data_IF_169683376895
#
_entry.id   IF_169683376895
#
_cell.length_a   1.000
_cell.length_b   1.000
_cell.length_c   1.000
_cell.angle_alpha   90.00
_cell.angle_beta   90.00
_cell.angle_gamma   90.00
#
_symmetry.space_group_name_H-M   'P 1'
#
loop_
_entity.id
_entity.type
_entity.pdbx_description
1 polymer ?
#
# COMPACT_ATOMS: atom_id res chain seq x y z
N UNK A 1 23.06 11.85 -3.67
CA UNK A 1 22.33 11.90 -4.18
C UNK A 1 21.84 12.33 -4.58
N UNK A 2 22.28 11.83 -4.99
CA UNK A 2 21.58 12.70 -5.26
C UNK A 2 20.67 13.44 -5.40
N UNK A 3 20.31 13.55 -5.22
CA UNK A 3 18.96 14.24 -5.97
C UNK A 3 19.09 15.03 -7.03
N UNK A 4 18.04 14.28 -7.78
CA UNK A 4 17.87 14.80 -9.52
C UNK A 4 17.67 16.62 -9.08
N UNK A 5 17.72 17.13 -9.50
CA UNK A 5 17.34 18.36 -9.62
C UNK A 5 16.53 18.78 -10.60
N UNK A 6 16.26 17.70 -11.53
CA UNK A 6 14.54 17.93 -11.84
C UNK A 6 14.12 18.52 -11.74
N UNK A 7 13.07 19.69 -12.07
CA UNK A 7 11.79 20.32 -11.93
C UNK A 7 10.59 19.00 -11.54
N UNK A 8 10.20 19.14 -10.34
CA UNK A 8 9.06 17.85 -9.98
C UNK A 8 9.41 16.57 -9.62
N UNK A 9 10.61 16.42 -9.14
CA UNK A 9 11.46 15.49 -8.54
C UNK A 9 11.54 14.93 -7.60
N UNK A 10 11.06 13.81 -6.97
CA UNK A 10 10.50 13.70 -5.34
C UNK A 10 11.93 13.97 -4.33
N UNK A 11 11.72 14.25 -3.10
CA UNK A 11 12.49 13.86 -1.79
C UNK A 11 11.93 13.15 -1.14
N UNK A 12 13.00 12.78 -0.46
CA UNK A 12 12.39 12.10 0.86
C UNK A 12 11.39 12.58 1.70
N UNK A 13 11.63 13.79 1.82
CA UNK A 13 10.87 14.69 2.65
C UNK A 13 9.63 14.80 2.10
N UNK A 14 9.44 15.44 0.76
CA UNK A 14 8.06 15.06 0.18
C UNK A 14 7.44 13.95 -0.03
N UNK A 15 8.23 12.55 -0.25
CA UNK A 15 7.70 11.65 -0.30
C UNK A 15 6.83 11.52 1.14
N UNK A 16 7.55 11.64 2.05
CA UNK A 16 7.23 11.16 3.31
C UNK A 16 5.89 11.57 3.95
N UNK A 17 5.65 13.27 3.82
CA UNK A 17 4.46 14.50 3.15
C UNK A 17 3.39 13.91 2.93
N UNK A 18 3.76 12.76 1.62
CA UNK A 18 2.77 12.17 0.69
C UNK A 18 2.08 10.88 1.12
N UNK A 19 2.64 10.27 2.18
CA UNK A 19 2.01 9.40 2.90
C UNK A 19 0.34 9.25 3.62
N UNK A 20 -0.44 8.69 3.24
CA UNK A 20 -1.89 8.95 3.50
C UNK A 20 -1.74 8.06 4.98
N UNK A 21 -2.10 8.02 5.78
CA UNK A 21 -2.15 7.30 7.10
C UNK A 21 -4.08 7.22 7.32
N UNK A 22 -3.96 6.08 7.49
CA UNK A 22 -5.28 5.19 7.60
C UNK A 22 -5.94 5.18 8.99
N UNK A 23 -7.50 5.57 9.31
CA UNK A 23 -7.55 5.00 10.64
C UNK A 23 -7.37 3.56 11.65
N UNK A 24 -6.75 3.73 12.52
CA UNK A 24 -6.14 2.16 13.31
C UNK A 24 -7.96 1.22 13.79
N UNK A 25 -7.55 0.14 13.54
CA UNK A 25 -8.75 -0.87 13.29
C UNK A 25 -8.18 -2.09 14.07
N UNK A 26 -8.68 -2.42 15.02
CA UNK A 26 -8.59 -3.05 16.15
C UNK A 26 -9.66 -4.81 16.54
N UNK A 27 -8.76 -5.52 16.22
CA UNK A 27 -9.88 -6.96 16.70
C UNK A 27 -9.16 -7.67 17.58
N UNK A 28 -9.83 -8.43 18.33
CA UNK A 28 -8.94 -9.41 19.67
C UNK A 28 -7.77 -9.06 20.16
N UNK A 29 -7.39 -7.58 20.17
CA UNK A 29 -6.90 -6.98 20.91
C UNK A 29 -5.44 -6.85 19.66
N UNK A 30 -5.62 -7.24 18.53
CA UNK A 30 -4.46 -6.62 17.44
C UNK A 30 -4.99 -5.36 16.49
N UNK A 31 -3.96 -4.24 16.64
CA UNK A 31 -4.36 -3.35 15.68
C UNK A 31 -3.79 -3.02 14.25
N UNK A 32 -4.25 -2.73 13.36
CA UNK A 32 -3.88 -2.87 12.11
C UNK A 32 -4.15 -1.58 11.98
N UNK A 33 -3.25 -1.19 10.62
CA UNK A 33 -2.87 0.86 10.63
C UNK A 33 -2.92 0.35 9.00
N UNK A 34 -3.76 1.42 8.08
CA UNK A 34 -2.65 1.12 6.79
C UNK A 34 -2.55 2.62 6.46
N UNK A 35 -1.82 2.41 5.38
CA UNK A 35 -1.13 3.45 4.75
C UNK A 35 -0.42 3.25 3.07
N UNK A 36 -0.71 4.76 2.90
CA UNK A 36 -0.65 4.75 0.94
C UNK A 36 0.29 6.29 0.70
N UNK A 37 1.18 5.06 -0.34
CA UNK A 37 1.50 6.40 -1.25
C UNK A 37 1.01 6.06 -2.50
N UNK A 38 0.99 7.14 -3.28
CA UNK A 38 0.22 7.16 -4.55
C UNK A 38 1.25 7.82 -5.94
N UNK A 39 1.39 8.31 -6.49
CA UNK A 39 2.08 8.28 -8.17
C UNK A 39 3.32 7.83 -7.78
N UNK A 40 3.97 6.37 -7.31
CA UNK A 40 5.19 5.97 -7.29
C UNK A 40 5.83 5.41 -9.01
N UNK A 41 7.12 5.99 -8.56
CA UNK A 41 7.40 5.82 -9.91
C UNK A 41 8.71 4.91 -9.92
N UNK A 42 9.06 4.39 -8.54
CA UNK A 42 10.16 2.93 -8.84
C UNK A 42 10.23 2.49 -7.35
N UNK A 43 10.64 1.60 -7.45
CA UNK A 43 10.77 0.42 -5.96
C UNK A 43 11.48 1.48 -5.20
N UNK A 44 12.72 1.97 -5.46
CA UNK A 44 13.32 3.23 -4.69
C UNK A 44 12.38 3.93 -3.56
N UNK A 45 11.04 4.29 -4.54
CA UNK A 45 10.48 4.89 -3.77
C UNK A 45 9.77 4.56 -2.35
N UNK A 46 9.23 2.72 -2.93
CA UNK A 46 8.86 2.31 -1.93
C UNK A 46 9.96 2.21 -0.86
N UNK A 47 10.78 1.61 -1.02
CA UNK A 47 11.88 1.72 -0.43
C UNK A 47 12.10 2.74 1.21
N UNK A 48 12.00 4.02 0.05
CA UNK A 48 11.76 4.86 0.94
C UNK A 48 10.92 5.07 1.90
N UNK A 49 9.56 4.96 1.47
CA UNK A 49 8.21 4.66 2.24
C UNK A 49 8.25 4.13 3.43
N UNK A 50 9.02 3.22 3.34
CA UNK A 50 8.97 1.80 4.00
C UNK A 50 10.28 2.15 5.47
N UNK A 51 10.83 3.02 5.11
CA UNK A 51 11.83 3.48 6.42
C UNK A 51 11.52 4.71 7.07
N UNK A 52 10.94 5.48 5.68
CA UNK A 52 10.01 6.63 6.47
C UNK A 52 9.10 5.94 7.75
N UNK A 53 8.41 5.12 7.41
CA UNK A 53 7.12 4.24 8.32
C UNK A 53 8.02 4.18 9.13
N UNK A 54 9.00 3.40 9.44
CA UNK A 54 10.17 2.88 10.40
C UNK A 54 10.36 3.99 11.31
N UNK A 55 10.78 4.87 11.11
CA UNK A 55 11.45 6.06 11.76
C UNK A 55 10.03 6.73 12.39
N UNK A 56 9.16 6.01 12.47
CA UNK A 56 8.17 6.32 13.71
C UNK A 56 7.83 5.13 15.10
N UNK A 57 8.07 5.71 15.93
CA UNK A 57 8.72 4.28 17.24
C UNK A 57 7.27 4.19 17.16
N UNK A 58 6.43 4.42 17.05
CA UNK A 58 5.17 3.55 17.52
C UNK A 58 5.30 2.63 16.19
N UNK A 59 4.95 2.74 14.60
CA UNK A 59 5.53 1.43 13.60
C UNK A 59 6.77 1.35 13.68
N UNK A 60 7.67 1.38 14.57
CA UNK A 60 8.89 0.58 14.59
C UNK A 60 8.58 -0.42 15.26
N UNK A 61 8.21 -0.94 16.29
CA UNK A 61 7.59 -1.55 17.71
C UNK A 61 6.49 -2.63 16.72
N UNK A 62 5.80 -2.35 15.29
CA UNK A 62 4.60 -3.02 15.24
C UNK A 62 5.07 -4.78 14.84
N UNK A 63 4.46 -5.52 15.15
CA UNK A 63 5.02 -7.38 14.83
C UNK A 63 5.07 -7.66 12.79
N UNK A 64 4.46 -6.87 11.98
CA UNK A 64 4.32 -7.07 10.79
C UNK A 64 4.30 -5.71 10.32
N UNK A 65 5.15 -5.42 9.19
CA UNK A 65 4.90 -4.34 8.38
C UNK A 65 5.00 -4.64 6.53
N UNK A 66 3.27 -5.06 6.37
CA UNK A 66 3.12 -5.70 4.76
C UNK A 66 3.12 -4.51 3.95
N UNK A 67 3.47 -4.92 2.85
CA UNK A 67 3.89 -3.72 1.58
C UNK A 67 3.22 -4.77 0.50
N UNK A 68 2.67 -4.03 -0.48
CA UNK A 68 2.25 -4.36 -1.52
C UNK A 68 2.22 -3.31 -2.86
N UNK A 69 3.10 -3.05 -4.24
CA UNK A 69 2.92 -2.17 -4.77
C UNK A 69 3.03 -2.91 -6.24
N UNK A 70 2.54 -1.50 -6.74
CA UNK A 70 1.58 -1.94 -8.56
C UNK A 70 2.72 -0.68 -9.48
N UNK A 71 3.93 -0.85 -9.96
CA UNK A 71 3.74 0.12 -10.65
C UNK A 71 4.33 0.48 -12.27
N UNK A 72 3.78 0.95 -13.08
CA UNK A 72 4.02 0.63 -14.57
C UNK A 72 4.97 1.20 -14.69
N UNK A 73 5.60 0.02 -15.24
CA UNK A 73 7.35 0.41 -16.04
C UNK A 73 7.27 0.94 -17.74
N UNK A 74 6.53 0.78 -18.37
CA UNK A 74 6.06 1.10 -19.75
C UNK A 74 4.37 0.74 -19.87
N UNK A 75 4.44 1.55 -21.17
CA UNK A 75 2.90 1.75 -21.77
C UNK A 75 1.91 2.75 -21.02
N UNK A 76 0.98 3.22 -21.84
CA UNK A 76 0.23 4.41 -21.47
C UNK A 76 -1.16 4.12 -20.47
N UNK A 77 -1.66 5.36 -20.21
CA UNK A 77 -2.95 4.90 -19.08
C UNK A 77 -4.35 4.57 -20.33
N UNK A 78 -4.97 4.09 -20.10
CA UNK A 78 -5.97 3.24 -20.91
C UNK A 78 -5.43 1.94 -21.74
N UNK A 79 -3.91 1.55 -21.46
CA UNK A 79 -4.02 0.28 -22.51
C UNK A 79 -4.01 -0.70 -21.33
N UNK A 80 -4.15 -2.12 -22.19
CA UNK A 80 -4.59 -3.28 -21.39
C UNK A 80 -3.51 -3.90 -20.63
N UNK A 81 -3.77 -3.85 -19.22
CA UNK A 81 -2.53 -4.70 -18.51
C UNK A 81 -1.40 -5.44 -18.89
N UNK A 82 -1.80 -6.53 -19.72
CA UNK A 82 -0.51 -7.47 -20.64
C UNK A 82 0.29 -6.43 -21.55
N UNK A 83 -0.38 -5.13 -22.43
CA UNK A 83 -0.09 -4.19 -22.79
C UNK A 83 1.47 -3.05 -22.52
N UNK A 84 1.40 -3.55 -20.82
CA UNK A 84 2.28 -2.65 -20.22
C UNK A 84 2.98 -3.68 -19.71
N UNK A 85 4.61 -2.84 -19.19
CA UNK A 85 5.51 -3.46 -18.22
C UNK A 85 5.21 -3.08 -16.60
N UNK A 86 4.95 -3.95 -15.61
CA UNK A 86 4.57 -3.50 -14.23
C UNK A 86 6.10 -3.92 -13.87
N UNK A 87 6.62 -3.00 -12.56
CA UNK A 87 7.09 -3.53 -11.53
C UNK A 87 6.28 -3.53 -10.12
N UNK A 88 5.88 -5.05 -9.66
CA UNK A 88 5.05 -5.17 -8.35
C UNK A 88 5.88 -6.65 -8.27
N UNK A 89 5.34 -6.50 -6.66
CA UNK A 89 5.89 -7.38 -5.81
C UNK A 89 5.31 -6.80 -4.16
N UNK A 90 5.48 -7.97 -3.94
CA UNK A 90 4.67 -7.46 -1.94
C UNK A 90 6.21 -8.03 -1.03
N UNK A 91 5.93 -7.58 0.24
CA UNK A 91 6.93 -7.73 1.34
C UNK A 91 6.35 -8.60 2.72
N UNK A 92 6.11 -9.68 2.98
CA UNK A 92 5.29 -10.01 4.17
C UNK A 92 5.10 -9.40 5.66
N UNK A 93 6.84 -9.39 5.43
CA UNK A 93 7.49 -9.13 6.39
C UNK A 93 7.10 -10.26 7.81
N UNK A 94 6.86 -11.27 7.50
CA UNK A 94 6.95 -12.11 8.33
C UNK A 94 5.63 -12.94 8.63
N UNK A 95 4.37 -12.25 8.16
CA UNK A 95 2.98 -12.38 7.71
C UNK A 95 2.67 -13.51 6.67
N UNK A 96 3.20 -14.20 7.18
CA UNK A 96 3.08 -15.36 5.77
C UNK A 96 1.49 -15.60 5.22
N UNK A 97 1.52 -15.38 3.87
CA UNK A 97 0.02 -15.19 3.07
C UNK A 97 0.22 -13.88 3.14
N UNK A 98 0.12 -12.95 3.60
CA UNK A 98 -0.63 -11.73 3.45
C UNK A 98 0.08 -11.05 2.26
N UNK A 99 1.29 -10.48 1.67
CA UNK A 99 1.63 -10.33 0.45
C UNK A 99 0.76 -10.84 -0.28
N UNK A 100 0.69 -12.09 -0.40
CA UNK A 100 -0.45 -12.80 -1.63
C UNK A 100 -1.77 -11.73 -1.97
N UNK A 101 -2.41 -11.85 -0.74
CA UNK A 101 -3.34 -10.74 -0.96
C UNK A 101 -3.67 -9.70 -1.51
N UNK A 102 -2.39 -9.05 -0.49
CA UNK A 102 -2.47 -7.49 -1.01
C UNK A 102 -2.28 -7.34 -2.48
N UNK A 103 -1.04 -8.33 -3.29
CA UNK A 103 -0.84 -8.27 -4.79
C UNK A 103 -1.88 -8.69 -5.28
N UNK A 104 -2.45 -9.21 -5.17
CA UNK A 104 -4.02 -9.77 -5.60
C UNK A 104 -4.67 -8.41 -5.38
N UNK A 105 -5.29 -7.85 -4.89
CA UNK A 105 -5.77 -7.24 -4.69
C UNK A 105 -5.91 -5.32 -5.22
N UNK A 106 -4.59 -5.50 -5.47
CA UNK A 106 -4.08 -4.25 -6.55
C UNK A 106 -3.94 -4.55 -7.99
N UNK A 107 -4.03 -5.80 -8.37
CA UNK A 107 -4.04 -6.67 -9.67
C UNK A 107 -5.83 -6.04 -10.02
N UNK A 108 -6.58 -6.66 -9.13
CA UNK A 108 -7.97 -6.68 -9.37
C UNK A 108 -9.09 -5.36 -9.27
N UNK A 109 -8.12 -4.51 -8.64
CA UNK A 109 -8.63 -3.14 -8.57
C UNK A 109 -7.89 -2.54 -9.59
N UNK A 110 -7.01 -3.14 -10.35
CA UNK A 110 -5.90 -2.37 -11.64
C UNK A 110 -5.77 -0.86 -10.72
N UNK A 111 -5.28 -1.00 -9.37
CA UNK A 111 -4.59 0.13 -8.95
C UNK A 111 -3.11 0.19 -10.04
N UNK A 112 -2.80 1.34 -10.11
CA UNK A 112 -1.61 1.70 -11.02
C UNK A 112 -0.52 2.76 -10.17
N UNK A 113 0.88 2.77 -10.01
CA UNK A 113 1.63 3.88 -9.30
C UNK A 113 1.23 3.36 -7.84
N UNK A 114 1.28 2.32 -7.16
CA UNK A 114 0.63 2.70 -5.75
C UNK A 114 1.47 1.83 -4.95
N UNK A 115 2.01 2.37 -3.83
CA UNK A 115 2.41 1.37 -2.71
C UNK A 115 1.78 0.96 -1.45
N UNK A 116 0.92 0.11 -0.92
CA UNK A 116 -0.12 0.10 -0.21
C UNK A 116 0.92 -0.69 1.16
N UNK A 117 0.49 -0.13 2.16
CA UNK A 117 1.26 -1.06 3.97
C UNK A 117 -0.16 -1.05 4.47
N UNK A 118 0.21 -2.22 5.23
CA UNK A 118 -1.04 -1.85 6.21
C UNK A 118 0.40 -2.57 8.04
N UNK A 119 0.36 -2.40 9.07
CA UNK A 119 1.03 -2.41 9.74
C UNK A 119 0.10 -3.38 10.81
N UNK A 120 0.52 -4.31 11.20
CA UNK A 120 -0.14 -4.85 12.17
C UNK A 120 0.61 -5.30 14.17
N UNK A 121 -0.41 -4.46 15.13
CA UNK A 121 0.17 -4.54 15.69
C UNK A 121 -0.46 -5.77 16.92
N UNK A 122 0.68 -6.86 17.31
CA UNK A 122 -0.31 -8.59 17.82
C UNK A 122 -0.45 -8.11 19.18
N UNK A 123 -1.67 -8.67 19.49
CA UNK A 123 -1.99 -8.27 21.08
C UNK A 123 -2.26 -9.23 21.95
N UNK A 124 -1.66 -10.34 21.38
CA UNK A 124 -1.37 -11.58 22.22
C UNK A 124 -2.76 -12.62 21.94
N UNK A 125 -3.69 -12.33 21.03
CA UNK A 125 -5.08 -13.40 20.90
C UNK A 125 -4.65 -13.77 19.56
N UNK A 126 -4.41 -14.97 18.86
CA UNK A 126 -4.40 -15.17 17.33
C UNK A 126 -5.84 -15.20 16.49
N UNK A 127 -5.70 -14.46 15.71
CA UNK A 127 -6.72 -14.39 14.56
C UNK A 127 -7.33 -15.38 13.63
N UNK A 128 -6.33 -16.52 13.08
CA UNK A 128 -6.09 -17.31 12.56
C UNK A 128 -6.44 -16.67 11.16
N UNK A 129 -6.80 -17.37 10.33
CA UNK A 129 -7.07 -17.05 8.97
C UNK A 129 -7.73 -15.55 8.66
N UNK A 130 -8.86 -15.37 9.76
CA UNK A 130 -9.44 -14.07 10.04
C UNK A 130 -8.40 -12.80 9.28
N UNK A 131 -7.21 -13.00 10.12
CA UNK A 131 -6.33 -11.97 9.83
C UNK A 131 -6.03 -11.49 8.35
N UNK A 132 -6.38 -12.37 7.23
CA UNK A 132 -6.09 -12.01 6.08
C UNK A 132 -7.35 -11.01 5.37
N UNK A 133 -8.35 -11.37 5.96
CA UNK A 133 -9.28 -10.23 5.37
C UNK A 133 -9.16 -9.02 5.79
N UNK A 134 -8.80 -8.78 7.62
CA UNK A 134 -8.42 -7.77 7.96
C UNK A 134 -7.48 -6.95 7.34
N UNK A 135 -6.63 -7.72 7.30
CA UNK A 135 -5.20 -6.96 5.72
C UNK A 135 -5.87 -6.27 5.18
N UNK A 136 -6.85 -6.97 4.47
CA UNK A 136 -6.88 -6.94 2.59
C UNK A 136 -8.10 -5.55 2.72
N UNK A 137 -8.80 -5.48 3.99
CA UNK A 137 -9.97 -4.70 3.78
C UNK A 137 -9.01 -3.70 4.59
N UNK A 138 -7.91 -2.88 5.75
CA UNK A 138 -7.37 -2.27 5.61
C UNK A 138 -6.60 -1.57 4.07
N UNK A 139 -6.17 -2.58 3.44
CA UNK A 139 -5.53 -2.18 2.45
C UNK A 139 -6.67 -1.80 1.01
N UNK A 140 -7.55 -2.45 0.93
CA UNK A 140 -8.47 -1.82 0.05
C UNK A 140 -9.44 -0.37 0.60
N UNK A 141 -9.54 -0.31 1.45
CA UNK A 141 -9.69 1.18 2.05
C UNK A 141 -8.86 2.22 2.38
N UNK A 142 -7.36 1.85 1.78
CA UNK A 142 -6.46 2.94 1.37
C UNK A 142 -6.83 3.44 0.12
N UNK A 143 -6.85 2.03 -1.04
CA UNK A 143 -6.77 2.05 -2.13
C UNK A 143 -8.27 3.07 -2.33
N UNK A 144 -9.65 2.88 -1.49
CA UNK A 144 -10.85 3.71 -2.23
C UNK A 144 -10.09 4.84 -1.41
N UNK A 145 -9.74 5.46 -0.43
CA UNK A 145 -9.40 6.52 -0.19
C UNK A 145 -8.69 7.68 -0.62
N UNK A 146 -7.74 6.67 -1.98
CA UNK A 146 -7.17 7.21 -2.26
C UNK A 146 -7.65 7.94 -3.84
N UNK A 147 -8.86 7.17 -3.83
CA UNK A 147 -9.37 7.60 -5.32
C UNK A 147 -8.87 6.32 -6.72
N UNK A 148 -8.40 5.06 -5.79
CA UNK A 148 -7.52 4.03 -6.77
C UNK A 148 -8.78 2.93 -7.28
N UNK A 149 -9.76 3.19 -6.71
CA UNK A 149 -11.14 1.95 -6.89
C UNK A 149 -11.98 2.96 -7.11
N UNK A 150 -12.32 2.36 -8.62
CA UNK A 150 -13.77 2.68 -8.97
C UNK A 150 -15.03 2.26 -8.72
N UNK A 151 -15.86 3.18 -7.99
CA UNK A 151 -17.25 3.25 -7.61
C UNK A 151 -18.50 2.50 -8.61
N UNK A 152 -18.43 1.31 -9.32
CA UNK A 152 -19.38 1.03 -10.94
C UNK A 152 -20.92 1.78 -9.62
N UNK A 153 -21.70 1.70 -10.61
CA UNK A 153 -22.95 1.96 -10.74
C UNK A 153 -23.80 2.62 -9.43
N UNK A 154 -22.63 3.59 -8.80
CA UNK A 154 -23.03 4.08 -7.78
C UNK A 154 -23.23 6.21 -7.97
N UNK A 155 -24.56 6.23 -8.07
CA UNK A 155 -24.84 7.34 -8.66
C UNK A 155 -24.63 7.24 -10.12
N UNK A 156 -24.74 6.10 -10.60
CA UNK A 156 -25.50 6.53 -12.10
C UNK A 156 -26.57 6.25 -11.53
N UNK A 157 -27.44 5.74 -11.19
CA UNK A 157 -28.07 5.66 -11.41
C UNK A 157 -29.36 6.11 -10.54
N UNK A 158 -29.19 7.26 -10.72
CA UNK A 158 -29.97 7.69 -10.17
C UNK A 158 -30.16 7.64 -10.99
#
# INVERSE_FOLDING_TARGET
MNADNTPGAWTEESLERSIVTGVPFTEKKSTFQGYLLSNVRSVAQVETMLRALRRNTRIAKCSHLMAAWRIRVSGTPGDADDACTWAQDHDEDGEAGAGKGMSHLLRVTKAVDVCVVVARWFGGIHLGPARFSIINNCARDMLDAGGHIEHQGKGKGR
#
